data_IF_335921934333
#
_entry.id   IF_335921934333
#
_cell.length_a   1.000
_cell.length_b   1.000
_cell.length_c   1.000
_cell.angle_alpha   90.00
_cell.angle_beta   90.00
_cell.angle_gamma   90.00
#
_symmetry.space_group_name_H-M   'P 1'
#
loop_
_entity.id
_entity.type
_entity.pdbx_description
1 polymer ?
#
# COMPACT_ATOMS: atom_id res chain seq x y z
N UNK A 1 0.33 14.89 -19.49
CA UNK A 1 1.58 14.11 -18.13
C UNK A 1 0.43 13.48 -17.80
N UNK A 2 0.04 11.83 -17.82
CA UNK A 2 -0.20 10.76 -17.77
C UNK A 2 -0.16 10.47 -16.26
N UNK A 3 -1.61 11.10 -15.24
CA UNK A 3 -1.09 10.06 -14.25
C UNK A 3 -0.95 8.79 -14.30
N UNK A 4 -0.37 7.99 -13.80
CA UNK A 4 0.02 6.27 -13.80
C UNK A 4 -0.62 6.53 -12.70
N UNK A 5 -2.00 6.10 -12.11
CA UNK A 5 -2.64 5.84 -11.09
C UNK A 5 -2.45 4.34 -10.82
N UNK A 6 -1.52 3.91 -10.23
CA UNK A 6 -1.81 2.29 -10.11
C UNK A 6 -3.20 1.69 -8.89
N UNK A 7 -3.84 1.43 -10.21
CA UNK A 7 -5.24 1.53 -9.74
C UNK A 7 -5.74 -0.03 -9.25
N UNK A 8 -5.01 -0.77 -9.46
CA UNK A 8 -5.66 -2.19 -9.18
C UNK A 8 -4.51 -2.82 -9.13
N UNK A 9 -5.21 -4.17 -8.23
CA UNK A 9 -4.74 -5.25 -8.13
C UNK A 9 -5.22 -6.48 -7.64
N UNK A 10 -5.10 -7.61 -8.40
CA UNK A 10 -5.79 -8.63 -8.91
C UNK A 10 -4.93 -9.89 -7.66
N UNK A 11 -6.14 -10.13 -6.85
CA UNK A 11 -5.40 -11.02 -6.06
C UNK A 11 -6.80 -12.37 -5.27
N UNK A 12 -6.24 -13.41 -5.72
CA UNK A 12 -7.33 -15.03 -5.81
C UNK A 12 -8.43 -14.73 -7.06
N UNK A 13 -7.76 -14.39 -7.97
CA UNK A 13 -8.63 -14.50 -8.75
C UNK A 13 -10.09 -13.16 -9.03
N UNK A 14 -9.62 -12.31 -8.32
CA UNK A 14 -10.64 -10.93 -8.71
C UNK A 14 -9.71 -9.84 -8.59
N UNK A 15 -10.28 -8.83 -9.48
CA UNK A 15 -9.87 -7.46 -9.36
C UNK A 15 -10.14 -6.15 -8.48
N UNK A 16 -9.30 -5.78 -7.49
CA UNK A 16 -9.50 -4.93 -6.53
C UNK A 16 -8.73 -3.60 -7.10
N UNK A 17 -9.98 -2.76 -7.33
CA UNK A 17 -9.68 -1.25 -7.65
C UNK A 17 -10.28 -0.07 -6.87
N UNK A 18 -9.52 0.81 -7.03
CA UNK A 18 -9.80 2.02 -6.11
C UNK A 18 -11.16 3.27 -7.24
N UNK A 19 -11.81 3.23 -6.74
CA UNK A 19 -12.75 4.19 -7.28
C UNK A 19 -13.20 5.10 -6.95
N UNK A 20 -13.55 6.37 -7.77
CA UNK A 20 -14.20 7.75 -6.97
C UNK A 20 -15.26 7.71 -7.60
N UNK A 21 -15.81 8.49 -6.34
CA UNK A 21 -17.39 8.49 -6.94
C UNK A 21 -17.66 10.35 -6.63
N UNK A 22 -18.00 10.60 -8.16
CA UNK A 22 -18.34 12.13 -8.72
C UNK A 22 -19.65 12.90 -8.76
N UNK A 23 -20.26 11.92 -7.85
CA UNK A 23 -21.68 12.17 -6.83
C UNK A 23 -21.63 12.67 -5.53
N UNK A 24 -20.89 11.90 -4.78
CA UNK A 24 -20.83 11.78 -3.64
C UNK A 24 -19.97 12.47 -2.61
N UNK A 25 -19.29 13.74 -2.82
CA UNK A 25 -18.57 14.50 -2.19
C UNK A 25 -16.68 13.82 -2.70
N UNK A 26 -16.75 13.34 -4.09
CA UNK A 26 -15.49 12.41 -4.44
C UNK A 26 -14.99 11.89 -4.00
N UNK A 27 -15.62 11.30 -2.48
CA UNK A 27 -15.26 10.65 -1.77
C UNK A 27 -14.92 8.83 -2.51
N UNK A 28 -12.77 8.16 -2.59
CA UNK A 28 -13.07 7.15 -2.93
C UNK A 28 -13.66 5.82 -2.07
N UNK A 29 -13.38 4.74 -2.80
CA UNK A 29 -13.87 3.59 -2.17
C UNK A 29 -13.00 2.36 -2.56
N UNK A 30 -13.12 1.04 -2.24
CA UNK A 30 -12.51 0.17 -2.91
C UNK A 30 -13.79 -0.88 -3.42
N UNK A 31 -13.61 -0.97 -4.81
CA UNK A 31 -13.99 -2.28 -5.55
C UNK A 31 -13.67 -3.05 -5.88
N UNK A 32 -14.02 -4.10 -5.96
CA UNK A 32 -13.78 -5.52 -6.71
C UNK A 32 -15.13 -6.11 -7.28
N UNK A 33 -14.10 -6.38 -8.71
CA UNK A 33 -15.14 -7.03 -9.94
C UNK A 33 -14.38 -8.72 -9.49
N UNK A 34 -15.46 -9.08 -9.48
CA UNK A 34 -15.90 -10.96 -9.24
C UNK A 34 -16.10 -11.16 -10.43
N UNK A 35 -14.70 -11.98 -10.93
CA UNK A 35 -15.02 -12.91 -12.24
C UNK A 35 -15.82 -14.03 -11.72
N UNK A 36 -16.06 -14.58 -10.78
CA UNK A 36 -17.30 -15.43 -10.68
C UNK A 36 -18.49 -15.53 -10.98
N UNK A 37 -18.86 -14.28 -10.37
CA UNK A 37 -20.44 -13.58 -10.39
C UNK A 37 -20.73 -12.63 -11.99
N UNK A 38 -19.09 -12.24 -12.01
CA UNK A 38 -19.31 -11.33 -12.97
C UNK A 38 -20.03 -9.74 -13.26
N UNK A 39 -19.46 -9.19 -11.62
CA UNK A 39 -20.22 -7.87 -10.80
C UNK A 39 -19.21 -7.30 -10.58
N UNK A 40 -19.30 -6.07 -9.74
CA UNK A 40 -18.64 -5.15 -9.03
C UNK A 40 -19.31 -5.47 -7.81
N UNK A 41 -18.37 -5.13 -6.74
CA UNK A 41 -18.89 -5.55 -5.07
C UNK A 41 -17.89 -4.07 -4.63
N UNK A 42 -18.38 -3.59 -3.77
CA UNK A 42 -18.10 -2.63 -2.83
C UNK A 42 -16.91 -3.62 -1.56
N UNK A 43 -15.93 -3.05 -1.25
CA UNK A 43 -15.20 -3.55 -0.47
C UNK A 43 -14.60 -2.66 0.64
N UNK A 44 -14.73 -1.47 0.69
CA UNK A 44 -14.56 -0.30 1.64
C UNK A 44 -14.46 1.09 1.41
N UNK A 45 -15.08 1.62 2.62
CA UNK A 45 -15.32 3.15 1.78
C UNK A 45 -14.20 3.86 2.59
N UNK A 46 -13.37 4.72 1.57
CA UNK A 46 -11.72 5.22 2.16
C UNK A 46 -12.73 6.83 2.12
N UNK A 47 -13.06 7.17 2.85
CA UNK A 47 -12.58 8.27 3.69
C UNK A 47 -12.20 9.30 3.48
N UNK A 48 -12.26 10.09 1.99
CA UNK A 48 -11.28 11.10 1.38
C UNK A 48 -11.93 12.60 1.83
N UNK A 49 -11.39 12.97 2.93
CA UNK A 49 -11.62 14.52 3.74
C UNK A 49 -11.51 15.98 3.00
N UNK A 50 -10.67 15.17 2.02
CA UNK A 50 -10.01 16.53 1.04
C UNK A 50 -10.86 17.44 0.47
N UNK A 51 -11.00 18.38 0.71
CA UNK A 51 -12.00 19.18 -0.23
C UNK A 51 -11.34 20.07 -0.71
N UNK A 52 -9.92 19.98 -1.16
CA UNK A 52 -8.77 20.92 -1.41
C UNK A 52 -8.12 20.55 -2.87
N UNK A 53 -7.29 21.41 -3.35
CA UNK A 53 -6.81 21.27 -4.57
C UNK A 53 -6.42 20.11 -4.87
N UNK A 54 -6.35 19.84 -6.44
CA UNK A 54 -5.83 18.24 -6.97
C UNK A 54 -4.53 17.46 -6.48
N UNK A 55 -3.37 18.86 -6.15
CA UNK A 55 -1.86 18.41 -5.41
C UNK A 55 -2.24 18.30 -4.02
N UNK A 56 -3.17 18.28 -2.76
CA UNK A 56 -3.53 17.94 -1.72
C UNK A 56 -4.33 16.61 -1.11
N UNK A 57 -4.73 15.98 -2.42
CA UNK A 57 -5.59 14.91 -1.93
C UNK A 57 -4.81 14.24 -1.45
N UNK A 58 -5.51 13.17 -0.67
CA UNK A 58 -4.99 11.52 0.10
C UNK A 58 -5.28 11.29 -0.86
N UNK A 59 -4.08 9.81 -0.52
CA UNK A 59 -3.98 8.98 -1.63
C UNK A 59 -3.69 7.77 -0.92
N UNK A 60 -4.23 6.74 -1.66
CA UNK A 60 -4.60 4.94 -1.53
C UNK A 60 -3.54 4.11 -2.35
N UNK A 61 -3.19 3.44 -1.68
CA UNK A 61 -2.16 2.31 -2.57
C UNK A 61 -2.68 0.91 -1.70
N UNK A 62 -2.70 0.26 -2.89
CA UNK A 62 -3.16 -1.34 -2.52
C UNK A 62 -1.61 -2.37 -2.70
N UNK A 63 -1.91 -3.08 -2.04
CA UNK A 63 -0.96 -4.28 -1.66
C UNK A 63 -1.56 -5.50 -1.58
N UNK A 64 -0.79 -6.51 -1.81
CA UNK A 64 -0.73 -8.46 -1.83
C UNK A 64 -0.45 -8.33 -0.41
N UNK A 65 -0.39 -8.88 0.64
CA UNK A 65 0.40 -10.23 1.75
C UNK A 65 0.14 -11.49 1.35
N UNK A 66 1.42 -11.91 1.48
CA UNK A 66 1.55 -13.03 1.32
C UNK A 66 0.64 -14.34 -0.24
N UNK A 67 -0.26 -13.16 -0.53
CA UNK A 67 -0.70 -13.65 -1.83
C UNK A 67 -2.34 -13.44 -0.90
N UNK A 68 -2.31 -13.86 -0.35
CA UNK A 68 -3.76 -14.29 0.83
C UNK A 68 -4.72 -13.13 0.95
N UNK A 69 -3.78 -11.66 1.33
CA UNK A 69 -4.95 -10.86 2.26
C UNK A 69 -4.59 -9.79 1.21
N UNK A 70 -5.68 -8.78 1.06
CA UNK A 70 -5.56 -7.37 0.76
C UNK A 70 -4.71 -6.59 1.48
N UNK A 71 -4.35 -5.60 1.23
CA UNK A 71 -3.57 -4.36 2.36
C UNK A 71 -4.21 -3.09 1.48
N UNK A 72 -4.34 -1.77 2.15
CA UNK A 72 -3.97 -1.02 1.82
C UNK A 72 -3.58 0.16 2.75
N UNK A 73 -3.10 1.00 1.92
CA UNK A 73 -2.06 2.00 2.44
C UNK A 73 -3.22 3.51 2.44
N UNK A 74 -3.87 4.07 3.57
CA UNK A 74 -4.56 4.87 3.46
C UNK A 74 -3.62 6.12 3.89
N UNK A 75 -3.01 7.46 2.90
CA UNK A 75 -2.93 8.23 3.23
C UNK A 75 -3.69 9.51 3.52
N UNK A 76 -3.54 10.44 4.28
CA UNK A 76 -4.16 11.68 4.98
C UNK A 76 -3.27 12.88 4.71
N UNK A 77 -3.66 13.44 3.66
CA UNK A 77 -2.62 14.65 3.87
C UNK A 77 -3.27 15.97 4.80
N UNK A 78 -4.20 16.26 5.14
CA UNK A 78 -4.93 17.22 6.28
C UNK A 78 -4.33 16.59 7.57
N UNK A 79 -4.49 15.68 7.92
CA UNK A 79 -4.43 15.03 9.40
C UNK A 79 -2.79 14.20 9.75
N UNK A 80 -1.99 14.32 8.95
CA UNK A 80 -0.38 13.93 8.47
C UNK A 80 -0.32 12.76 8.90
N UNK A 81 -1.14 12.19 8.33
CA UNK A 81 -1.29 10.54 8.77
C UNK A 81 -1.64 9.30 7.99
N UNK A 82 -0.44 8.29 8.22
CA UNK A 82 -1.33 6.90 7.04
C UNK A 82 -1.27 5.92 8.30
N UNK A 83 -2.41 5.47 7.23
CA UNK A 83 -3.22 3.90 8.18
C UNK A 83 -3.00 2.96 7.37
N UNK A 84 -2.53 2.39 7.57
CA UNK A 84 -2.76 0.51 6.88
C UNK A 84 -3.82 -0.58 7.44
N UNK A 85 -4.54 -1.08 6.39
CA UNK A 85 -5.57 -1.73 6.85
C UNK A 85 -4.96 -3.24 6.16
N UNK A 86 -5.21 -4.31 6.73
CA UNK A 86 -5.06 -5.36 6.17
C UNK A 86 -6.37 -6.40 6.08
N UNK A 87 -7.12 -7.02 5.53
CA UNK A 87 -8.27 -8.00 5.24
C UNK A 87 -7.83 -9.19 6.19
N UNK A 88 -8.80 -9.24 7.35
CA UNK A 88 -8.70 -10.65 7.92
C UNK A 88 -9.82 -11.35 7.16
N UNK A 89 -10.34 -10.99 6.39
CA UNK A 89 -11.46 -12.17 5.77
C UNK A 89 -11.65 -11.90 4.20
N UNK A 90 -11.74 -12.56 3.24
CA UNK A 90 -12.16 -12.04 1.80
C UNK A 90 -13.29 -13.10 1.32
N UNK A 91 -14.37 -13.22 1.80
CA UNK A 91 -15.00 -14.20 1.47
C UNK A 91 -16.50 -13.21 0.15
N UNK A 92 -16.98 -14.32 -0.82
CA UNK A 92 -17.39 -13.53 -1.82
C UNK A 92 -18.33 -12.62 -1.07
N UNK A 93 -19.15 -12.65 -0.23
CA UNK A 93 -20.19 -11.49 0.12
C UNK A 93 -19.06 -10.26 1.49
N UNK A 94 -18.37 -11.18 1.98
CA UNK A 94 -18.15 -10.24 3.09
C UNK A 94 -16.09 -9.87 2.76
N UNK A 95 -15.66 -8.56 3.04
CA UNK A 95 -14.53 -8.15 2.90
C UNK A 95 -14.55 -7.43 4.13
N UNK A 96 -13.81 -8.05 5.41
CA UNK A 96 -13.44 -7.39 6.70
C UNK A 96 -11.87 -7.00 6.89
N UNK A 97 -11.74 -6.13 7.26
CA UNK A 97 -10.53 -5.33 7.45
C UNK A 97 -10.20 -5.09 9.25
N UNK A 98 -8.62 -5.22 9.74
CA UNK A 98 -8.15 -4.62 10.61
C UNK A 98 -7.43 -3.66 10.24
N UNK A 99 -6.96 -2.51 11.05
CA UNK A 99 -6.09 -1.92 11.61
C UNK A 99 -4.66 -2.56 11.74
N UNK A 100 -3.74 -1.96 10.44
CA UNK A 100 -2.36 -2.95 11.05
C UNK A 100 -1.66 -2.32 12.01
N UNK A 101 -1.48 -0.61 11.04
CA UNK A 101 -0.65 0.44 11.62
C UNK A 101 -0.78 1.43 10.97
N UNK A 102 -0.96 2.62 12.35
CA UNK A 102 -1.02 4.09 12.15
C UNK A 102 -0.23 4.90 12.58
N UNK A 103 0.20 5.97 11.98
CA UNK A 103 1.18 6.74 12.78
C UNK A 103 1.10 8.06 11.89
N UNK A 104 1.92 8.81 12.62
CA UNK A 104 1.57 10.28 12.45
C UNK A 104 3.12 10.43 11.18
N UNK A 105 2.74 11.35 9.99
CA UNK A 105 4.06 11.56 8.97
C UNK A 105 4.65 13.19 9.53
N UNK A 106 4.11 13.75 10.35
CA UNK A 106 4.91 15.43 10.77
C UNK A 106 5.84 15.03 10.72
N UNK A 107 6.58 14.42 11.81
CA UNK A 107 7.99 14.09 11.87
C UNK A 107 9.04 14.05 10.09
N UNK A 108 8.28 14.06 9.36
CA UNK A 108 8.87 13.99 7.91
C UNK A 108 8.59 14.94 6.87
N UNK A 109 7.39 15.65 7.17
CA UNK A 109 6.83 16.97 7.13
C UNK A 109 7.82 18.12 5.97
N UNK A 110 8.96 17.73 6.87
CA UNK A 110 10.31 18.72 5.88
C UNK A 110 10.34 18.17 4.58
N UNK A 111 10.47 17.03 3.70
CA UNK A 111 10.34 16.66 2.53
C UNK A 111 9.25 16.96 1.85
N UNK A 112 9.14 17.61 0.72
CA UNK A 112 7.86 18.05 -0.07
C UNK A 112 7.80 16.77 -0.76
N UNK A 113 8.81 16.16 -1.08
CA UNK A 113 9.46 14.76 -2.18
C UNK A 113 8.49 13.82 -1.18
N UNK A 114 8.16 13.69 0.14
CA UNK A 114 7.67 12.95 0.64
C UNK A 114 6.20 12.25 0.77
N UNK A 115 5.35 13.42 0.07
CA UNK A 115 4.56 13.76 0.03
C UNK A 115 3.89 13.12 -1.50
N UNK A 116 4.43 13.60 -2.70
CA UNK A 116 4.91 12.99 -4.17
C UNK A 116 5.05 11.42 -3.98
N UNK A 117 5.89 10.88 -3.05
CA UNK A 117 6.26 9.75 -3.00
C UNK A 117 5.08 8.88 -2.78
N UNK A 118 4.48 9.28 -1.78
CA UNK A 118 2.89 8.40 -1.00
C UNK A 118 2.05 8.41 -2.34
N UNK A 119 2.11 8.94 -3.85
CA UNK A 119 0.88 8.94 -4.44
C UNK A 119 1.22 7.81 -5.65
N UNK A 120 2.60 7.99 -5.91
CA UNK A 120 3.41 6.89 -6.59
C UNK A 120 4.46 5.58 -5.80
N UNK A 121 4.23 5.33 -4.71
CA UNK A 121 4.64 4.76 -3.95
C UNK A 121 4.34 2.98 -4.26
N UNK A 122 4.82 2.04 -4.31
CA UNK A 122 4.40 0.59 -3.98
C UNK A 122 5.27 0.53 -2.18
N UNK A 123 3.94 -0.40 -1.53
CA UNK A 123 4.54 -0.77 -0.22
C UNK A 123 4.50 -2.37 -0.09
N UNK A 124 5.05 -2.95 0.73
CA UNK A 124 4.61 -4.37 1.39
C UNK A 124 4.32 -4.22 3.15
N UNK A 125 4.14 -5.44 3.41
CA UNK A 125 4.18 -5.95 4.45
C UNK A 125 4.54 -6.88 5.44
N UNK A 126 4.83 -6.70 6.50
CA UNK A 126 5.19 -8.02 7.20
C UNK A 126 4.85 -8.41 8.09
N UNK A 127 3.64 -9.25 8.71
CA UNK A 127 2.60 -8.95 9.80
C UNK A 127 3.47 -9.76 10.70
N UNK A 128 4.32 -10.44 11.04
CA UNK A 128 5.37 -11.24 11.71
C UNK A 128 5.93 -10.65 12.53
N UNK A 129 6.44 -9.44 12.13
CA UNK A 129 7.31 -8.27 12.63
C UNK A 129 6.72 -6.80 12.74
N UNK A 130 5.18 -6.80 12.42
CA UNK A 130 4.55 -5.66 12.32
C UNK A 130 5.07 -4.70 11.86
N UNK A 131 5.25 -4.43 10.77
CA UNK A 131 6.62 -3.46 9.75
C UNK A 131 5.48 -3.39 8.23
N UNK A 132 5.91 -2.14 7.84
CA UNK A 132 5.59 -1.93 6.64
C UNK A 132 6.91 -1.00 5.82
N UNK A 133 7.16 -1.98 4.94
CA UNK A 133 7.68 -1.45 3.67
C UNK A 133 7.90 -0.43 2.64
N UNK A 134 8.01 0.75 2.42
CA UNK A 134 6.95 1.90 1.72
C UNK A 134 8.15 2.37 0.83
N UNK A 135 8.26 2.02 -0.50
CA UNK A 135 9.49 2.22 -1.98
C UNK A 135 9.12 3.14 -2.63
N UNK A 136 9.78 4.29 -2.71
CA UNK A 136 9.34 5.10 -3.98
C UNK A 136 10.24 4.24 -5.58
N UNK A 137 9.13 4.87 -5.92
CA UNK A 137 9.24 4.53 -7.49
C UNK A 137 10.71 4.87 -8.48
N UNK A 138 11.07 6.17 -7.60
CA UNK A 138 11.46 7.11 -9.09
C UNK A 138 12.97 7.14 -8.40
N UNK A 139 13.23 7.23 -7.14
CA UNK A 139 14.47 7.61 -6.30
C UNK A 139 15.15 6.86 -4.84
N UNK A 140 14.91 5.79 -5.31
CA UNK A 140 15.32 4.24 -4.67
C UNK A 140 15.35 4.67 -3.24
N UNK A 141 14.06 5.18 -2.30
CA UNK A 141 14.20 5.44 -0.95
C UNK A 141 13.31 4.28 -0.54
N UNK A 142 13.25 4.08 0.57
CA UNK A 142 12.64 2.79 1.09
C UNK A 142 12.38 4.10 2.55
N UNK A 143 11.12 3.50 3.02
CA UNK A 143 10.69 3.61 4.35
C UNK A 143 10.49 2.08 5.38
N UNK A 144 11.26 1.96 6.27
CA UNK A 144 10.57 0.94 7.28
C UNK A 144 10.01 1.76 8.22
N UNK A 145 8.77 1.22 8.33
CA UNK A 145 7.72 1.39 9.22
C UNK A 145 7.04 0.28 10.72
N UNK A 146 7.63 0.71 11.52
CA UNK A 146 7.27 -0.36 12.91
C UNK A 146 6.23 0.48 13.63
N UNK A 147 5.27 -0.15 14.54
CA UNK A 147 4.52 0.65 15.65
C UNK A 147 5.62 1.42 16.42
N UNK A 148 4.84 2.50 17.22
CA UNK A 148 5.52 3.46 18.00
C UNK A 148 5.73 5.02 16.77
N UNK A 149 5.18 4.63 15.76
CA UNK A 149 5.97 5.86 14.65
C UNK A 149 7.67 5.76 14.64
N UNK A 150 8.21 4.49 14.94
CA UNK A 150 9.37 4.21 14.38
C UNK A 150 9.84 4.04 12.75
N UNK A 151 10.90 4.65 11.98
CA UNK A 151 11.03 4.36 10.81
C UNK A 151 12.76 4.75 10.87
N UNK A 152 13.10 4.15 9.61
CA UNK A 152 14.20 3.45 9.08
C UNK A 152 14.30 3.90 7.58
N UNK A 153 14.97 5.24 7.24
CA UNK A 153 15.51 5.50 5.39
C UNK A 153 16.61 4.49 5.07
N UNK A 154 16.15 3.54 4.12
CA UNK A 154 16.95 2.97 3.60
C UNK A 154 17.35 3.21 2.18
N UNK A 155 18.25 3.93 1.56
CA UNK A 155 18.57 4.26 0.36
C UNK A 155 18.84 2.89 -0.57
N UNK A 156 18.09 2.75 -1.42
CA UNK A 156 17.77 1.59 -2.21
C UNK A 156 18.68 1.97 -3.91
N UNK A 157 20.16 1.65 -3.99
CA UNK A 157 20.57 2.16 -5.03
C UNK A 157 19.65 1.28 -5.68
N UNK A 158 18.80 1.52 -7.37
CA UNK A 158 18.14 1.36 -8.04
C UNK A 158 18.58 1.44 -9.26
N UNK A 159 19.49 0.58 -10.14
CA UNK A 159 19.41 0.44 -11.76
C UNK A 159 18.28 -0.27 -12.18
N UNK A 160 17.52 1.09 -12.32
CA UNK A 160 16.02 0.54 -13.28
C UNK A 160 15.17 0.73 -12.65
N UNK A 161 13.32 1.03 -13.23
CA UNK A 161 12.46 0.71 -13.07
C UNK A 161 12.11 -0.58 -12.97
N UNK A 162 10.92 -0.51 -12.49
CA UNK A 162 9.84 -1.24 -12.37
C UNK A 162 10.34 -2.95 -11.39
N UNK A 163 9.97 -2.24 -9.99
CA UNK A 163 10.37 -2.84 -9.39
C UNK A 163 8.73 -3.97 -8.95
N UNK A 164 8.98 -4.92 -9.65
CA UNK A 164 8.30 -6.15 -9.88
C UNK A 164 8.72 -6.85 -8.95
N UNK A 165 8.60 -6.91 -7.78
CA UNK A 165 8.96 -7.86 -6.49
C UNK A 165 7.46 -8.65 -6.13
N UNK A 166 7.59 -9.71 -6.77
CA UNK A 166 6.87 -10.93 -5.82
C UNK A 166 7.74 -11.08 -4.99
N UNK A 167 7.43 -10.35 -3.41
CA UNK A 167 8.45 -10.90 -2.55
C UNK A 167 7.71 -12.21 -2.24
N UNK A 168 8.39 -13.56 -2.18
CA UNK A 168 8.25 -14.95 -1.81
C UNK A 168 9.13 -14.67 -0.65
N UNK A 169 8.35 -14.88 0.61
CA UNK A 169 9.08 -15.27 2.03
C UNK A 169 9.62 -16.35 2.28
N UNK A 170 10.42 -16.88 1.53
CA UNK A 170 11.22 -18.79 1.49
C UNK A 170 12.45 -18.75 2.80
N UNK A 171 11.86 -18.77 3.78
CA UNK A 171 13.00 -19.08 4.95
C UNK A 171 13.88 -19.72 4.44
N UNK A 172 14.77 -19.93 3.71
CA UNK A 172 15.80 -21.36 3.20
C UNK A 172 16.95 -20.89 3.81
N UNK A 173 17.33 -21.70 4.82
CA UNK A 173 18.48 -21.96 4.88
C UNK A 173 19.57 -22.07 4.18
N UNK A 174 20.22 -21.29 3.86
CA UNK A 174 21.49 -21.26 2.68
C UNK A 174 22.40 -22.49 3.47
N UNK A 175 23.06 -23.73 2.82
CA UNK A 175 23.66 -24.48 3.56
C UNK A 175 25.31 -24.08 3.22
N UNK A 176 25.81 -24.05 4.38
CA UNK A 176 27.35 -23.67 4.31
C UNK A 176 28.29 -24.47 3.63
N UNK A 177 28.83 -24.16 2.64
CA UNK A 177 29.77 -24.83 1.28
C UNK A 177 30.51 -25.40 2.39
N UNK A 178 31.46 -26.33 1.99
CA UNK A 178 32.33 -26.94 2.66
C UNK A 178 33.98 -26.09 2.78
N UNK A 179 34.37 -26.20 4.28
CA UNK A 179 35.34 -26.07 4.93
C UNK A 179 36.25 -26.56 4.16
N UNK A 180 37.13 -26.64 3.14
CA UNK A 180 38.65 -27.15 2.88
C UNK A 180 39.66 -26.97 3.55
N UNK A 181 40.24 -27.75 3.77
CA UNK A 181 41.44 -28.20 5.18
C UNK A 181 42.28 -28.13 4.22
#
# INVERSE_FOLDING_TARGET
MEDYYQMGLTLKGNTYIVAQNRKAEMRDFLICFDFTSERFRHCLDLQSYSNSYPRNRDSVILSAVREEQLAVLIHRVDAYEIEIRITTNIEADDVTWTRFLKFDVKPLESSAAFWMFLRHGIFFVDEEKKVALICENDFGRAYVIGEDNYFKLALVKSTGWRVMCSYVPSSVQIPKGPVDA
#
